data_IF_443636400280
#
_entry.id   IF_443636400280
#
_cell.length_a   1.000
_cell.length_b   1.000
_cell.length_c   1.000
_cell.angle_alpha   90.00
_cell.angle_beta   90.00
_cell.angle_gamma   90.00
#
_symmetry.space_group_name_H-M   'P 1'
#
loop_
_entity.id
_entity.type
_entity.pdbx_description
1 polymer ?
#
# COMPACT_ATOMS: atom_id res chain seq x y z
N UNK A 1 6.74 -9.04 -8.24
CA UNK A 1 6.20 -8.58 -9.13
C UNK A 1 7.73 -8.02 -10.20
N UNK A 2 8.44 -7.82 -9.30
CA UNK A 2 10.29 -7.69 -10.08
C UNK A 2 11.12 -9.49 -10.03
N UNK A 3 10.38 -10.12 -9.51
CA UNK A 3 10.32 -11.99 -9.98
C UNK A 3 8.99 -12.44 -10.82
N UNK A 4 8.52 -11.53 -11.75
CA UNK A 4 7.45 -12.20 -12.74
C UNK A 4 7.21 -11.96 -13.71
N UNK A 5 8.21 -11.75 -14.87
CA UNK A 5 8.40 -10.72 -16.08
C UNK A 5 8.48 -12.56 -16.93
N UNK A 6 7.90 -13.97 -16.47
CA UNK A 6 7.77 -14.85 -17.47
C UNK A 6 6.51 -15.94 -16.97
N UNK A 7 5.55 -15.57 -17.83
CA UNK A 7 4.56 -16.60 -18.65
C UNK A 7 3.21 -16.06 -18.34
N UNK A 8 2.53 -16.14 -19.30
CA UNK A 8 1.29 -15.44 -20.01
C UNK A 8 0.33 -16.15 -19.42
N UNK A 9 -1.28 -15.41 -19.11
CA UNK A 9 -2.42 -15.29 -19.61
C UNK A 9 -3.15 -16.84 -19.45
N UNK A 10 -3.72 -17.57 -18.43
CA UNK A 10 -5.18 -18.23 -18.85
C UNK A 10 -5.51 -18.38 -17.00
N UNK A 11 -6.80 -18.15 -16.80
CA UNK A 11 -7.84 -18.25 -15.51
C UNK A 11 -7.16 -19.52 -14.94
N UNK A 12 -7.18 -19.32 -13.48
CA UNK A 12 -6.62 -20.65 -12.65
C UNK A 12 -6.94 -19.88 -11.27
N UNK A 13 -7.25 -20.88 -10.55
CA UNK A 13 -7.42 -20.60 -9.11
C UNK A 13 -6.15 -20.48 -8.47
N UNK A 14 -6.04 -19.78 -7.59
CA UNK A 14 -4.34 -20.43 -6.66
C UNK A 14 -4.14 -21.72 -6.10
N UNK A 15 -3.64 -22.38 -6.65
CA UNK A 15 -2.31 -24.02 -5.62
C UNK A 15 -1.18 -23.35 -5.71
N UNK A 16 -0.87 -23.29 -4.00
CA UNK A 16 0.22 -23.70 -4.13
C UNK A 16 1.16 -24.79 -4.97
N UNK A 17 1.99 -24.34 -5.70
CA UNK A 17 2.37 -25.39 -6.20
C UNK A 17 4.42 -25.64 -5.97
N UNK A 18 4.43 -27.02 -5.66
CA UNK A 18 5.87 -27.61 -5.48
C UNK A 18 7.17 -26.54 -4.99
N UNK A 19 6.89 -25.71 -3.98
CA UNK A 19 8.02 -24.70 -3.78
C UNK A 19 8.56 -23.81 -4.67
N UNK A 20 7.85 -23.64 -5.86
CA UNK A 20 8.16 -22.38 -6.74
C UNK A 20 6.18 -21.67 -7.23
N UNK A 21 6.36 -20.70 -7.03
CA UNK A 21 5.73 -19.67 -7.05
C UNK A 21 5.51 -18.98 -8.57
N UNK A 22 4.17 -19.68 -9.26
CA UNK A 22 3.58 -19.49 -10.59
C UNK A 22 2.50 -18.53 -10.35
N UNK A 23 3.02 -17.26 -11.53
CA UNK A 23 2.01 -15.86 -11.19
C UNK A 23 1.30 -15.36 -10.38
N UNK A 24 1.80 -13.96 -10.31
CA UNK A 24 1.05 -13.90 -8.98
C UNK A 24 0.02 -13.10 -9.57
N UNK A 25 -0.64 -13.11 -10.44
CA UNK A 25 -2.06 -12.20 -11.11
C UNK A 25 -3.14 -13.43 -10.25
N UNK A 26 -2.67 -14.31 -10.31
CA UNK A 26 -4.57 -15.68 -10.24
C UNK A 26 -3.85 -15.99 -9.00
N UNK A 27 -3.07 -16.08 -8.49
CA UNK A 27 -2.69 -16.03 -6.82
C UNK A 27 -3.40 -15.47 -5.53
N UNK A 28 -3.27 -13.88 -6.02
CA UNK A 28 -4.15 -13.02 -5.61
C UNK A 28 -5.79 -13.02 -5.48
N UNK A 29 -6.75 -13.98 -6.50
CA UNK A 29 -7.71 -14.22 -6.56
C UNK A 29 -8.62 -14.87 -5.90
N UNK A 30 -8.06 -16.09 -5.16
CA UNK A 30 -8.58 -16.81 -4.41
C UNK A 30 -8.36 -16.85 -3.00
N UNK A 31 -7.26 -16.42 -2.64
CA UNK A 31 -7.24 -15.97 -1.62
C UNK A 31 -7.88 -15.23 -0.91
N UNK A 32 -8.81 -14.59 -1.96
CA UNK A 32 -9.68 -13.77 -1.75
C UNK A 32 -10.93 -14.16 -1.52
N UNK A 33 -11.47 -15.79 -2.11
CA UNK A 33 -12.71 -16.20 -1.71
C UNK A 33 -12.38 -16.53 -0.21
N UNK A 34 -11.50 -17.15 0.21
CA UNK A 34 -10.98 -17.40 1.60
C UNK A 34 -11.54 -16.19 2.64
N UNK A 35 -10.78 -15.29 2.21
CA UNK A 35 -10.72 -13.36 2.36
C UNK A 35 -12.12 -13.46 3.05
N UNK A 36 -13.11 -13.76 1.68
CA UNK A 36 -14.28 -13.15 2.15
C UNK A 36 -15.57 -14.37 2.31
N UNK A 37 -14.95 -15.60 2.53
CA UNK A 37 -15.71 -16.53 2.88
C UNK A 37 -15.60 -16.36 4.28
N UNK A 38 -16.91 -15.59 5.38
CA UNK A 38 -17.06 -15.84 6.95
C UNK A 38 -16.11 -16.13 7.97
N UNK A 39 -14.91 -15.61 7.61
CA UNK A 39 -13.53 -15.78 8.26
C UNK A 39 -13.19 -14.43 8.71
N UNK A 40 -12.95 -13.27 8.08
CA UNK A 40 -12.36 -12.25 7.68
C UNK A 40 -13.02 -10.84 8.07
N UNK A 41 -14.76 -10.66 7.67
CA UNK A 41 -15.69 -9.88 8.00
C UNK A 41 -15.85 -9.63 9.74
N UNK A 42 -15.49 -10.74 10.45
CA UNK A 42 -15.55 -10.73 11.79
C UNK A 42 -14.08 -10.41 12.87
N UNK A 43 -12.93 -10.24 11.60
CA UNK A 43 -11.59 -10.15 12.01
C UNK A 43 -11.27 -8.52 12.08
N UNK A 44 -12.13 -7.93 11.01
CA UNK A 44 -12.37 -6.23 10.53
C UNK A 44 -13.00 -5.26 11.00
N UNK A 45 -13.18 -5.27 12.53
CA UNK A 45 -13.71 -4.32 12.92
C UNK A 45 -13.26 -2.92 12.86
N UNK A 46 -11.75 -2.88 12.60
CA UNK A 46 -11.12 -1.81 12.38
C UNK A 46 -10.18 -1.19 11.55
N UNK A 47 -10.09 -2.32 10.32
CA UNK A 47 -10.08 -2.23 8.80
C UNK A 47 -10.90 -2.19 7.75
N UNK A 48 -10.36 -1.64 6.68
CA UNK A 48 -11.49 -1.36 5.20
C UNK A 48 -10.68 -1.48 4.46
N UNK A 49 -11.74 -2.32 3.33
CA UNK A 49 -11.13 -2.08 1.57
C UNK A 49 -12.60 -1.80 1.26
N UNK A 50 -12.05 -0.78 0.00
CA UNK A 50 -13.00 -0.39 -0.84
C UNK A 50 -12.39 0.28 -2.03
N UNK A 51 -13.29 0.94 -2.61
CA UNK A 51 -12.81 1.82 -3.72
C UNK A 51 -13.24 3.23 -3.66
N UNK A 52 -12.88 4.47 -4.27
CA UNK A 52 -12.38 5.32 -4.43
C UNK A 52 -12.78 5.93 -5.75
N UNK A 53 -13.74 6.46 -6.02
CA UNK A 53 -13.40 7.23 -7.72
C UNK A 53 -12.67 8.49 -7.69
N UNK A 54 -11.82 8.60 -8.57
CA UNK A 54 -10.90 9.31 -8.44
C UNK A 54 -10.64 9.87 -10.53
N UNK A 55 -10.51 11.09 -10.44
CA UNK A 55 -10.51 11.96 -11.80
C UNK A 55 -11.63 13.23 -11.96
N UNK A 56 -11.87 13.87 -13.03
CA UNK A 56 -12.73 14.70 -13.06
C UNK A 56 -14.22 14.07 -13.02
N UNK A 57 -14.55 12.82 -13.88
CA UNK A 57 -15.89 11.87 -13.71
C UNK A 57 -15.44 10.67 -13.13
N UNK A 58 -14.35 10.66 -12.20
CA UNK A 58 -14.35 9.41 -11.32
C UNK A 58 -14.15 8.51 -12.51
N UNK A 59 -13.62 8.64 -13.45
CA UNK A 59 -13.34 7.20 -14.53
C UNK A 59 -12.14 6.29 -14.00
N UNK A 60 -11.03 6.46 -13.07
CA UNK A 60 -10.65 5.90 -12.70
C UNK A 60 -10.98 5.29 -11.07
N UNK A 61 -10.89 3.77 -10.48
CA UNK A 61 -11.58 3.42 -9.15
C UNK A 61 -10.74 2.55 -8.81
N UNK A 62 -10.00 4.11 -7.32
CA UNK A 62 -8.78 3.15 -7.17
C UNK A 62 -9.28 2.34 -5.87
N UNK A 63 -8.42 0.94 -5.59
CA UNK A 63 -9.05 0.15 -4.56
C UNK A 63 -7.91 0.32 -3.41
N UNK A 64 -7.99 -0.02 -2.26
CA UNK A 64 -7.22 0.21 -0.97
C UNK A 64 -7.47 -1.15 -0.01
N UNK A 65 -6.53 -1.08 0.76
CA UNK A 65 -6.57 -1.94 1.87
C UNK A 65 -6.19 -0.95 3.05
N UNK A 66 -6.99 -0.43 3.79
CA UNK A 66 -6.85 -0.10 5.17
C UNK A 66 -6.62 -0.69 6.66
N UNK A 67 -5.21 -0.48 7.35
CA UNK A 67 -5.04 -1.16 8.24
C UNK A 67 -4.39 0.08 9.61
N UNK A 68 -5.71 0.16 10.93
CA UNK A 68 -5.59 0.53 12.12
C UNK A 68 -3.89 0.38 12.60
N UNK A 69 -3.32 1.05 13.49
CA UNK A 69 -2.57 1.01 14.31
C UNK A 69 -2.90 -0.12 15.25
N UNK A 70 -1.74 -1.16 15.74
CA UNK A 70 -2.05 -2.11 16.65
C UNK A 70 -1.71 -1.66 17.86
N UNK A 71 -1.19 -0.40 17.69
CA UNK A 71 -0.44 0.63 19.19
C UNK A 71 -1.70 1.61 19.75
N UNK A 72 -1.70 2.94 18.92
CA UNK A 72 -2.83 4.00 19.39
C UNK A 72 -2.81 4.75 17.92
N UNK A 73 -3.91 4.22 17.14
CA UNK A 73 -5.02 4.76 15.99
C UNK A 73 -4.86 6.49 16.16
N UNK A 74 -5.60 6.53 17.46
CA UNK A 74 -5.40 8.13 17.56
C UNK A 74 -4.29 9.22 17.51
N UNK A 75 -3.17 8.34 17.73
CA UNK A 75 -2.27 9.29 18.20
C UNK A 75 -0.97 8.71 16.97
N UNK A 76 -0.85 7.75 16.72
CA UNK A 76 0.01 6.82 15.79
C UNK A 76 0.34 7.82 14.53
N UNK A 77 1.24 7.65 13.38
CA UNK A 77 1.39 8.18 12.21
C UNK A 77 0.03 7.44 11.36
N UNK A 78 -0.11 8.05 10.53
CA UNK A 78 -1.11 8.35 8.99
C UNK A 78 0.05 8.07 8.24
N UNK A 79 0.38 6.52 7.31
CA UNK A 79 0.96 6.25 6.53
C UNK A 79 0.05 6.26 4.93
N UNK A 80 0.59 6.53 4.16
CA UNK A 80 0.32 6.51 2.71
C UNK A 80 1.02 5.33 1.90
N UNK A 81 0.93 4.16 1.48
CA UNK A 81 1.80 3.10 0.86
C UNK A 81 1.86 3.30 -0.42
N UNK A 82 2.64 3.51 -1.36
CA UNK A 82 2.65 3.49 -2.55
C UNK A 82 3.63 2.29 -3.30
N UNK A 83 3.37 0.81 -3.78
CA UNK A 83 3.91 -0.27 -4.38
C UNK A 83 4.68 -0.06 -5.76
N UNK A 84 6.08 0.47 -5.89
CA UNK A 84 6.23 0.41 -7.02
C UNK A 84 5.80 -0.71 -8.53
N UNK A 85 7.21 -0.98 -9.44
CA UNK A 85 6.38 -1.56 -10.41
C UNK A 85 6.99 -1.14 -11.84
N UNK A 86 6.33 0.17 -12.41
CA UNK A 86 5.12 0.10 -11.72
C UNK A 86 3.68 -0.75 -11.84
N UNK A 87 2.86 -0.44 -11.37
CA UNK A 87 2.02 -1.70 -11.68
C UNK A 87 1.53 -2.57 -10.48
N UNK A 88 2.09 -2.83 -9.54
CA UNK A 88 2.24 -4.01 -8.70
C UNK A 88 1.26 -3.66 -7.35
N UNK A 89 0.23 -4.65 -6.78
CA UNK A 89 -0.66 -4.42 -6.05
C UNK A 89 -0.15 -4.23 -4.42
N UNK A 90 -0.93 -2.71 -3.72
CA UNK A 90 -0.77 -3.18 -2.77
C UNK A 90 -0.97 -4.08 -1.43
N UNK A 91 -1.60 -4.77 -1.74
CA UNK A 91 -1.76 -6.24 -1.38
C UNK A 91 -0.68 -7.09 -1.58
N UNK A 92 0.29 -7.27 -2.40
CA UNK A 92 1.97 -7.87 -2.56
C UNK A 92 2.15 -7.46 -1.11
N UNK A 93 2.17 -5.82 -0.90
CA UNK A 93 3.64 -5.92 0.14
C UNK A 93 3.02 -6.15 1.64
N UNK A 94 1.49 -6.00 1.25
CA UNK A 94 0.65 -6.30 2.72
C UNK A 94 0.93 -7.87 2.78
N UNK A 95 0.82 -8.74 2.19
CA UNK A 95 0.84 -10.22 2.33
C UNK A 95 2.39 -10.35 2.43
N UNK A 96 3.09 -9.80 1.91
CA UNK A 96 4.59 -10.69 1.71
C UNK A 96 5.63 -10.25 2.35
N UNK A 97 5.61 -8.82 2.67
CA UNK A 97 6.23 -7.89 3.39
C UNK A 97 6.69 -7.22 4.77
N UNK A 98 5.04 -6.64 4.71
CA UNK A 98 4.95 -5.29 6.47
C UNK A 98 3.44 -5.29 6.83
N UNK A 99 2.77 -5.78 6.45
CA UNK A 99 1.27 -6.02 6.72
C UNK A 99 1.12 -6.74 7.91
N UNK A 100 0.29 -6.64 9.02
CA UNK A 100 -0.22 -7.30 10.27
C UNK A 100 -0.07 -8.77 9.63
N UNK A 101 -0.59 -9.64 8.65
CA UNK A 101 -0.56 -10.92 8.40
C UNK A 101 0.20 -11.10 7.00
N UNK A 102 1.30 -12.42 7.05
CA UNK A 102 2.40 -12.72 6.01
C UNK A 102 1.53 -13.91 5.95
N UNK A 103 2.07 -14.46 4.06
CA UNK A 103 1.93 -15.76 3.65
C UNK A 103 2.61 -16.56 4.62
N UNK A 104 2.14 -17.90 5.39
CA UNK A 104 3.21 -19.16 4.96
C UNK A 104 3.93 -19.71 4.47
N UNK A 105 4.80 -19.18 4.07
CA UNK A 105 5.47 -20.27 2.60
C UNK A 105 5.75 -21.79 3.03
N UNK A 106 6.52 -21.83 4.80
CA UNK A 106 6.60 -22.82 5.22
C UNK A 106 5.41 -24.09 5.08
N UNK A 107 4.25 -23.64 5.42
CA UNK A 107 3.24 -24.24 5.66
C UNK A 107 2.41 -24.33 4.46
N UNK A 108 2.75 -23.77 3.51
CA UNK A 108 1.94 -23.92 2.18
C UNK A 108 2.03 -25.47 1.52
N UNK A 109 1.19 -26.38 1.46
CA UNK A 109 1.03 -27.69 0.98
C UNK A 109 0.04 -28.01 0.47
N UNK A 110 0.22 -27.34 -0.82
CA UNK A 110 -0.94 -27.65 -1.92
C UNK A 110 -2.29 -27.39 -1.35
N UNK A 111 -2.69 -26.22 -1.51
CA UNK A 111 -4.22 -25.75 -0.89
C UNK A 111 -4.12 -24.30 -0.31
N UNK A 112 -5.58 -24.21 0.17
CA UNK A 112 -5.49 -22.44 0.57
C UNK A 112 -4.42 -22.06 1.37
N UNK A 113 -4.02 -20.76 0.78
CA UNK A 113 -2.83 -20.01 1.34
C UNK A 113 -3.05 -20.11 2.90
N UNK A 114 -2.35 -19.91 3.33
CA UNK A 114 -1.84 -19.44 5.02
C UNK A 114 -1.71 -18.52 5.74
N UNK A 115 -2.18 -18.02 6.25
CA UNK A 115 -1.58 -16.81 6.55
C UNK A 115 -1.11 -16.94 8.37
N UNK A 116 0.22 -15.91 8.57
CA UNK A 116 0.73 -15.91 10.05
C UNK A 116 0.77 -14.98 9.90
N UNK A 117 1.02 -14.25 12.01
CA UNK A 117 1.23 -12.99 12.45
C UNK A 117 2.54 -12.76 11.86
N UNK A 118 2.60 -10.93 11.61
CA UNK A 118 4.01 -10.75 11.49
C UNK A 118 3.98 -9.83 12.77
N UNK A 119 5.84 -10.71 13.04
CA UNK A 119 5.79 -10.08 14.90
C UNK A 119 6.55 -8.58 14.37
N UNK A 120 7.25 -8.07 12.94
CA UNK A 120 7.39 -7.29 12.21
C UNK A 120 7.06 -6.19 11.43
N UNK A 121 5.12 -6.41 11.66
CA UNK A 121 4.31 -5.88 11.30
C UNK A 121 4.54 -4.24 10.99
N UNK A 122 4.64 -3.35 10.28
CA UNK A 122 4.53 -1.90 10.16
C UNK A 122 3.12 -1.08 10.83
N UNK A 123 2.37 -2.41 10.91
CA UNK A 123 0.96 -1.94 11.62
C UNK A 123 1.27 -2.11 13.22
N UNK A 124 2.28 -1.89 13.61
CA UNK A 124 2.64 -2.18 15.22
C UNK A 124 2.73 -0.34 15.59
N UNK A 125 3.12 0.42 14.45
CA UNK A 125 3.45 1.93 15.09
C UNK A 125 3.01 2.67 13.72
N UNK A 126 1.89 2.80 13.64
CA UNK A 126 1.44 3.08 12.26
C UNK A 126 -0.28 2.94 11.78
N UNK A 127 -1.01 3.85 11.25
CA UNK A 127 -2.37 3.70 10.51
C UNK A 127 -1.74 3.58 8.98
N UNK A 128 -2.10 2.59 8.58
CA UNK A 128 -1.27 2.14 6.79
C UNK A 128 -2.38 1.68 6.21
N UNK A 129 -2.21 2.95 4.95
CA UNK A 129 -3.32 2.92 3.26
C UNK A 129 -2.56 2.39 2.19
N UNK A 130 -2.49 1.55 2.17
CA UNK A 130 -2.12 0.20 1.12
C UNK A 130 -2.70 0.53 -0.12
N UNK A 131 -2.66 0.95 -1.56
CA UNK A 131 -3.29 1.92 -2.62
C UNK A 131 -2.96 0.84 -3.95
N UNK A 132 -4.00 0.05 -4.49
CA UNK A 132 -4.01 -0.21 -5.68
C UNK A 132 -3.86 0.98 -6.50
N UNK A 133 -2.89 1.36 -7.51
CA UNK A 133 -2.68 2.68 -7.94
C UNK A 133 -1.44 2.13 -9.67
N UNK A 134 -1.60 2.79 -10.76
CA UNK A 134 -2.69 3.55 -10.84
C UNK A 134 -3.89 2.22 -11.17
N UNK A 135 -5.01 3.05 -12.05
CA UNK A 135 -6.04 2.55 -12.72
C UNK A 135 -5.67 0.80 -13.08
N UNK A 136 -6.47 -0.08 -13.19
CA UNK A 136 -5.53 -1.62 -13.64
C UNK A 136 -4.57 -2.30 -12.79
N UNK A 137 -3.65 -1.71 -11.80
CA UNK A 137 -3.00 -2.27 -10.76
C UNK A 137 -4.06 -3.13 -9.42
N UNK A 138 -3.69 -4.07 -9.58
CA UNK A 138 -4.77 -5.06 -8.58
C UNK A 138 -5.57 -4.91 -8.72
N UNK A 139 -6.83 -3.94 -7.58
CA UNK A 139 -7.93 -4.28 -8.15
C UNK A 139 -8.57 -3.38 -8.61
N UNK A 140 -7.97 -2.40 -8.83
CA UNK A 140 -8.24 -0.80 -9.51
C UNK A 140 -8.29 -1.00 -11.02
N UNK A 141 -9.52 -0.31 -11.08
CA UNK A 141 -9.91 -0.66 -12.23
C UNK A 141 -10.37 0.61 -13.47
N UNK A 142 -10.59 1.36 -14.73
CA UNK A 142 -10.69 2.11 -15.19
C UNK A 142 -12.21 1.92 -15.91
N UNK A 143 -13.49 3.14 -15.89
CA UNK A 143 -14.26 2.64 -16.48
C UNK A 143 -14.73 2.87 -17.76
N UNK A 144 -13.53 3.07 -18.52
CA UNK A 144 -12.86 2.98 -19.84
C UNK A 144 -11.59 3.10 -20.39
N UNK A 145 -11.91 3.29 -22.18
CA UNK A 145 -10.52 2.48 -22.30
C UNK A 145 -9.31 3.96 -22.19
N UNK A 146 -10.20 5.36 -22.04
CA UNK A 146 -9.83 6.49 -22.13
C UNK A 146 -9.48 6.45 -20.74
N UNK A 147 -10.09 6.23 -20.07
CA UNK A 147 -9.73 6.46 -17.92
C UNK A 147 -8.73 5.24 -17.85
N UNK A 148 -8.18 4.40 -18.93
CA UNK A 148 -7.16 3.27 -18.39
C UNK A 148 -5.65 3.94 -18.72
N UNK A 149 -5.41 5.18 -19.41
CA UNK A 149 -4.89 5.70 -20.11
C UNK A 149 -4.09 6.53 -18.63
N UNK A 150 -2.56 6.25 -18.24
CA UNK A 150 -2.41 6.61 -17.37
C UNK A 150 -0.79 7.70 -18.04
N UNK A 151 -0.31 8.32 -16.56
CA UNK A 151 1.08 8.52 -17.11
C UNK A 151 1.56 9.04 -14.49
N UNK A 152 2.99 9.07 -14.66
CA UNK A 152 3.57 8.97 -13.91
C UNK A 152 2.33 10.71 -12.82
N UNK A 153 2.47 12.12 -13.70
CA UNK A 153 1.54 12.93 -13.49
C UNK A 153 0.59 12.71 -13.02
N UNK A 154 -0.38 11.94 -14.02
CA UNK A 154 -1.68 11.58 -13.81
C UNK A 154 -2.06 10.78 -12.98
N UNK A 155 -1.53 9.50 -12.51
CA UNK A 155 -1.41 8.32 -11.20
C UNK A 155 -0.88 9.65 -9.90
N UNK A 156 -0.02 10.16 -10.07
CA UNK A 156 0.15 11.16 -8.25
C UNK A 156 -0.80 12.40 -8.11
N UNK A 157 -1.85 12.90 -9.35
CA UNK A 157 -2.75 13.91 -9.04
C UNK A 157 -4.11 12.86 -8.52
N UNK A 158 -4.22 11.96 -9.28
CA UNK A 158 -5.32 10.73 -8.79
C UNK A 158 -4.95 10.36 -7.72
N UNK A 159 -3.69 9.60 -7.11
CA UNK A 159 -3.52 9.75 -5.42
C UNK A 159 -3.80 10.63 -4.92
N UNK A 160 -3.15 12.01 -4.74
CA UNK A 160 -3.83 13.12 -4.19
C UNK A 160 -5.07 13.41 -3.82
N UNK A 161 -5.70 12.57 -5.04
CA UNK A 161 -7.58 13.24 -4.98
C UNK A 161 -8.08 12.29 -4.60
N UNK A 162 -7.59 11.03 -4.55
CA UNK A 162 -7.79 9.49 -3.67
C UNK A 162 -7.68 10.17 -2.02
N UNK A 163 -6.32 10.32 -2.12
CA UNK A 163 -5.96 10.65 -0.51
C UNK A 163 -7.06 11.75 0.23
N UNK A 164 -7.50 12.14 -0.49
CA UNK A 164 -7.88 13.49 0.31
C UNK A 164 -10.16 13.48 0.48
N UNK A 165 -10.22 12.74 -1.00
CA UNK A 165 -11.46 12.21 -0.74
C UNK A 165 -11.76 10.94 0.76
N UNK A 166 -10.84 10.36 0.58
CA UNK A 166 -10.71 9.06 1.83
C UNK A 166 -10.50 9.92 3.52
N UNK A 167 -9.49 10.92 3.08
CA UNK A 167 -9.73 11.66 4.33
C UNK A 167 -11.19 12.53 4.77
N UNK A 168 -11.43 13.00 3.60
CA UNK A 168 -12.57 13.65 3.86
C UNK A 168 -14.10 12.51 4.51
N UNK A 169 -13.64 11.14 4.23
CA UNK A 169 -14.91 10.08 5.12
C UNK A 169 -13.94 9.53 5.84
N UNK A 170 -13.01 9.94 6.57
CA UNK A 170 -11.99 9.17 7.50
C UNK A 170 -11.39 10.77 8.69
N UNK A 171 -12.53 11.66 8.73
CA UNK A 171 -11.50 12.82 9.34
C UNK A 171 -11.04 12.87 10.77
N UNK A 172 -11.32 11.44 11.31
CA UNK A 172 -10.61 10.99 12.20
C UNK A 172 -8.76 11.34 12.43
N UNK A 173 -8.35 10.80 11.07
CA UNK A 173 -6.85 10.67 10.85
C UNK A 173 -6.47 12.14 9.97
N UNK A 174 -7.17 13.22 9.98
CA UNK A 174 -6.47 14.46 9.58
C UNK A 174 -5.16 14.61 10.93
N UNK A 175 -5.70 14.93 12.60
CA UNK A 175 -4.95 14.93 13.52
C UNK A 175 -3.85 14.37 13.45
N UNK A 176 -3.49 13.00 12.67
CA UNK A 176 -2.41 12.39 12.37
C UNK A 176 -1.23 12.68 11.73
N UNK A 177 0.07 12.84 12.16
CA UNK A 177 0.53 13.25 11.16
C UNK A 177 0.85 12.47 9.90
N UNK A 178 1.04 12.86 8.76
CA UNK A 178 0.76 12.54 7.37
C UNK A 178 2.50 11.67 7.18
N UNK A 179 2.73 11.01 6.65
CA UNK A 179 3.88 10.52 5.91
C UNK A 179 3.22 9.04 4.78
N UNK A 180 4.25 9.94 3.60
CA UNK A 180 4.32 8.97 2.35
C UNK A 180 5.40 8.18 2.24
N UNK A 181 5.11 7.06 2.00
CA UNK A 181 5.93 6.13 1.47
C UNK A 181 5.98 4.79 0.55
N UNK A 182 6.64 4.32 0.08
CA UNK A 182 6.89 3.48 -1.00
C UNK A 182 8.08 3.05 -1.25
N UNK A 183 8.03 2.17 -2.44
CA UNK A 183 9.55 0.95 -2.72
C UNK A 183 9.29 0.92 -4.35
N UNK A 184 10.66 0.74 -4.65
CA UNK A 184 11.13 0.46 -6.46
C UNK A 184 10.65 1.97 -7.07
N UNK A 185 9.26 1.70 -8.27
CA UNK A 185 9.37 2.74 -8.79
C UNK A 185 8.32 4.14 -8.64
N UNK A 186 7.73 3.54 -7.33
CA UNK A 186 7.20 4.68 -6.38
C UNK A 186 8.37 5.53 -5.89
N UNK A 187 9.45 5.51 -5.93
CA UNK A 187 11.13 6.31 -5.97
C UNK A 187 10.64 7.72 -7.16
N UNK A 188 9.97 7.04 -8.07
CA UNK A 188 9.61 8.22 -9.20
C UNK A 188 8.38 8.85 -8.76
N UNK A 189 7.30 8.41 -8.59
CA UNK A 189 5.65 8.92 -8.22
C UNK A 189 5.34 9.63 -6.81
N UNK A 190 5.89 8.96 -5.51
CA UNK A 190 6.48 9.45 -4.42
C UNK A 190 6.79 11.27 -4.54
N UNK A 191 7.83 11.71 -5.07
CA UNK A 191 8.23 12.59 -5.04
C UNK A 191 6.78 14.04 -5.52
N UNK A 192 6.22 13.20 -6.51
CA UNK A 192 5.31 13.73 -7.82
C UNK A 192 4.16 13.94 -6.49
N UNK A 193 3.58 13.41 -6.02
CA UNK A 193 2.50 13.24 -4.98
C UNK A 193 2.83 13.78 -3.98
N UNK A 194 4.24 13.69 -3.11
CA UNK A 194 4.63 14.96 -2.29
C UNK A 194 4.54 16.63 -3.18
N UNK A 195 4.67 16.91 -3.91
CA UNK A 195 4.91 17.67 -5.13
C UNK A 195 3.30 18.39 -5.21
N UNK A 196 2.14 16.90 -5.45
CA UNK A 196 0.92 17.40 -5.23
C UNK A 196 0.12 17.70 -4.17
N UNK A 197 0.43 17.27 -3.04
CA UNK A 197 -0.29 17.33 -1.61
C UNK A 197 0.43 18.92 -1.01
N UNK A 198 1.59 19.51 -1.18
CA UNK A 198 2.19 20.95 -1.10
C UNK A 198 1.35 21.64 -1.68
N UNK A 199 1.28 21.72 -3.54
CA UNK A 199 0.61 22.90 -3.97
C UNK A 199 -0.77 22.72 -3.92
N UNK A 200 -1.31 21.35 -2.76
CA UNK A 200 -2.77 21.67 -2.26
C UNK A 200 -3.17 22.37 -1.28
N UNK A 201 -1.78 22.12 -0.01
CA UNK A 201 -1.60 22.77 1.28
C UNK A 201 -1.61 24.52 0.82
N UNK A 202 -0.29 24.63 0.03
CA UNK A 202 -0.46 26.12 -0.64
C UNK A 202 -1.73 26.75 -1.00
N UNK A 203 -2.34 26.18 -1.74
CA UNK A 203 -3.56 26.62 -2.70
C UNK A 203 -4.97 26.47 -1.85
N UNK A 204 -4.68 26.41 -0.24
CA UNK A 204 -5.79 25.95 0.69
C UNK A 204 -6.87 24.89 0.28
N UNK A 205 -6.11 23.95 0.03
CA UNK A 205 -7.40 22.42 -0.18
C UNK A 205 -8.17 22.01 0.84
N UNK A 206 -8.89 21.76 0.82
CA UNK A 206 -9.49 20.95 2.11
C UNK A 206 -10.24 19.31 1.59
N UNK A 207 -9.93 18.34 2.64
CA UNK A 207 -9.33 18.79 4.11
C UNK A 207 -7.68 19.32 4.22
N UNK A 208 -7.32 20.07 5.09
CA UNK A 208 -5.97 20.33 5.05
C UNK A 208 -4.95 19.10 5.70
N UNK A 209 -3.88 18.55 4.82
CA UNK A 209 -3.18 17.33 5.30
C UNK A 209 -2.21 17.39 6.36
N UNK A 210 -1.91 17.17 7.36
CA UNK A 210 -0.88 16.94 8.45
C UNK A 210 0.16 16.60 8.17
N UNK A 211 0.93 17.05 7.05
CA UNK A 211 2.32 16.53 5.97
C UNK A 211 3.74 17.37 7.33
N UNK A 212 4.12 16.37 7.63
CA UNK A 212 5.62 17.04 8.67
C UNK A 212 6.51 17.74 8.07
N UNK A 213 6.74 17.01 6.93
CA UNK A 213 7.97 17.53 5.99
C UNK A 213 7.54 18.75 4.81
N UNK A 214 6.15 19.02 4.82
CA UNK A 214 5.80 20.76 4.37
C UNK A 214 5.89 22.06 4.13
N UNK A 215 6.65 22.11 5.47
CA UNK A 215 6.80 23.83 5.69
C UNK A 215 8.71 23.40 5.57
N UNK A 216 8.22 23.96 4.53
CA UNK A 216 9.92 24.26 3.63
C UNK A 216 10.71 23.21 2.39
N UNK A 217 11.59 23.66 2.37
CA UNK A 217 12.30 22.56 1.39
C UNK A 217 11.56 21.21 1.82
N UNK A 218 11.39 20.27 0.87
CA UNK A 218 10.99 18.49 0.92
C UNK A 218 12.29 18.11 1.02
N UNK A 219 12.70 17.27 1.93
CA UNK A 219 13.62 16.53 1.34
C UNK A 219 13.14 15.04 1.17
N UNK A 220 13.69 14.55 0.13
CA UNK A 220 13.47 12.89 -0.27
C UNK A 220 14.58 12.15 0.79
N UNK A 221 14.27 11.23 1.76
CA UNK A 221 15.62 10.54 2.60
C UNK A 221 14.98 9.26 1.92
N UNK A 222 16.22 8.42 1.64
CA UNK A 222 16.23 6.65 1.50
C UNK A 222 16.81 6.45 2.28
N UNK A 223 16.51 5.08 2.43
CA UNK A 223 17.26 4.46 3.33
C UNK A 223 17.44 2.68 3.12
N UNK A 224 18.41 2.59 3.15
CA UNK A 224 19.09 0.93 2.73
C UNK A 224 19.21 0.29 4.19
N UNK A 225 18.75 -1.00 3.97
CA UNK A 225 18.92 -1.91 5.21
C UNK A 225 20.19 -2.64 4.29
N UNK A 226 21.42 -2.63 5.03
CA UNK A 226 22.63 -3.58 4.67
C UNK A 226 23.01 -5.20 4.54
N UNK A 227 22.46 -6.08 3.71
CA UNK A 227 21.91 -7.03 3.23
C UNK A 227 20.45 -7.58 3.12
N UNK A 228 19.65 -6.38 2.70
CA UNK A 228 18.40 -6.60 2.55
C UNK A 228 18.11 -6.81 1.10
N UNK A 229 17.35 -7.40 0.31
CA UNK A 229 16.86 -7.10 -1.08
C UNK A 229 16.31 -5.83 -1.40
N UNK A 230 15.39 -6.01 -3.13
CA UNK A 230 15.08 -4.83 -3.14
C UNK A 230 13.78 -4.95 -2.32
N UNK A 231 12.72 -5.70 -1.48
CA UNK A 231 11.90 -5.80 -0.83
C UNK A 231 11.89 -5.81 0.45
N UNK A 232 13.05 -4.61 1.13
CA UNK A 232 13.56 -4.80 2.45
C UNK A 232 12.75 -5.53 3.82
N UNK A 233 11.54 -5.46 4.18
CA UNK A 233 10.56 -5.79 4.76
C UNK A 233 10.70 -7.31 5.17
N UNK A 234 10.58 -7.81 3.49
CA UNK A 234 10.61 -9.44 2.99
C UNK A 234 11.73 -9.88 3.65
N UNK A 235 12.95 -9.58 3.05
CA UNK A 235 14.14 -10.34 3.72
C UNK A 235 14.95 -9.94 5.00
N UNK A 236 14.51 -8.68 5.42
CA UNK A 236 14.98 -8.32 6.56
C UNK A 236 13.74 -7.88 7.53
N UNK A 237 12.99 -8.46 7.88
CA UNK A 237 11.68 -7.64 8.49
C UNK A 237 12.23 -6.84 9.63
N UNK A 238 12.89 -7.65 10.88
CA UNK A 238 13.58 -7.02 11.55
C UNK A 238 14.14 -5.72 11.95
N UNK A 239 15.20 -5.40 10.78
CA UNK A 239 15.60 -4.72 10.70
C UNK A 239 14.80 -3.39 9.85
N UNK A 240 14.56 -3.50 9.04
CA UNK A 240 13.02 -2.87 8.33
C UNK A 240 12.09 -2.24 9.43
N UNK A 241 11.79 -3.37 10.04
CA UNK A 241 10.65 -2.27 11.28
C UNK A 241 11.40 -1.44 11.93
N UNK A 242 12.37 -1.78 12.91
CA UNK A 242 13.19 -1.54 13.40
C UNK A 242 14.15 0.43 12.83
N UNK A 243 14.41 0.58 11.92
CA UNK A 243 14.24 1.49 10.68
C UNK A 243 13.38 2.15 10.63
N UNK A 244 11.90 1.81 10.34
CA UNK A 244 10.82 2.79 9.81
C UNK A 244 10.61 2.84 11.58
N UNK A 245 10.20 2.08 12.69
CA UNK A 245 10.13 2.88 13.83
C UNK A 245 10.77 4.45 14.33
N UNK A 246 12.17 3.78 14.00
CA UNK A 246 13.08 5.13 14.31
C UNK A 246 12.67 6.07 13.44
N UNK A 247 12.10 6.21 12.45
CA UNK A 247 12.23 7.59 11.29
C UNK A 247 10.97 7.85 11.55
N UNK A 248 9.87 7.43 11.72
CA UNK A 248 8.27 8.16 12.31
C UNK A 248 8.31 8.76 13.43
N UNK A 249 9.52 8.26 14.59
CA UNK A 249 9.32 8.43 15.49
C UNK A 249 10.44 9.70 15.97
N UNK A 250 11.40 9.83 14.67
CA UNK A 250 11.99 10.93 14.43
C UNK A 250 13.38 11.22 15.61
N UNK A 251 13.82 9.61 16.10
CA UNK A 251 14.90 9.26 16.88
C UNK A 251 15.96 8.96 15.75
N UNK A 252 17.49 9.80 16.47
CA UNK A 252 18.54 9.77 15.52
C UNK A 252 18.18 8.20 15.08
N UNK A 253 19.24 8.15 13.60
CA UNK A 253 19.51 7.08 13.18
C UNK A 253 20.93 6.60 13.68
#
# INVERSE_FOLDING_TARGET
>A
CSSLHRQHSRHLTPHCYNGVAVSQTTAISASYSLLLQHSFATAFGRNSARYIGVGENEEAQLFYFFFESESNPEEDPFLLWITGGPGCAGLSTMLLEMGTFVIDYANCKGGPTILKLNEYAWTKAANILFIDEPAGTGYSYAKSLEGSLTSDTLSARQTYDFLRKWLVDHPKYLENPLYLFGESYAGIILPLIVNEVYNGIEAGDKPMLNMKYAQGDYELTYATVKGGGHTNPEYRPKESFVMFDRWIRQSAL
#
